data_IF_162346836389
#
_entry.id   IF_162346836389
#
_cell.length_a   1.000
_cell.length_b   1.000
_cell.length_c   1.000
_cell.angle_alpha   90.00
_cell.angle_beta   90.00
_cell.angle_gamma   90.00
#
_symmetry.space_group_name_H-M   'P 1'
#
loop_
_entity.id
_entity.type
_entity.pdbx_description
1 polymer ?
#
# COMPACT_ATOMS: atom_id res chain seq x y z
N UNK A 1 -16.81 23.09 -4.23
CA UNK A 1 -16.53 24.28 -4.21
C UNK A 1 -15.37 24.19 -5.06
N UNK A 2 -15.13 24.93 -6.16
CA UNK A 2 -13.79 24.95 -7.26
C UNK A 2 -13.13 25.91 -7.06
N UNK A 3 -11.83 26.23 -7.04
CA UNK A 3 -10.75 26.51 -7.43
C UNK A 3 -9.64 26.38 -8.12
N UNK A 4 -9.42 27.11 -9.43
CA UNK A 4 -8.34 26.87 -9.95
C UNK A 4 -8.30 25.65 -11.13
N UNK A 5 -8.74 25.68 -12.11
CA UNK A 5 -8.99 25.02 -13.02
C UNK A 5 -8.49 25.78 -14.29
N UNK A 6 -7.61 26.54 -14.30
CA UNK A 6 -6.98 27.22 -15.74
C UNK A 6 -5.80 27.31 -16.38
N UNK A 7 -5.16 26.50 -15.77
CA UNK A 7 -3.92 26.32 -17.00
C UNK A 7 -3.53 24.64 -17.06
N UNK A 8 -4.73 23.27 -16.36
CA UNK A 8 -4.50 22.10 -16.37
C UNK A 8 -5.21 21.69 -18.01
N UNK A 9 -6.31 22.64 -18.48
CA UNK A 9 -6.30 22.46 -19.92
C UNK A 9 -5.91 22.43 -21.06
N UNK A 10 -4.45 22.93 -20.90
CA UNK A 10 -3.54 22.58 -21.92
C UNK A 10 -3.05 21.36 -22.03
N UNK A 11 -2.76 20.61 -21.00
CA UNK A 11 -2.36 19.08 -21.20
C UNK A 11 -3.67 18.51 -21.30
N UNK A 12 -4.38 17.60 -21.58
CA UNK A 12 -5.48 16.65 -21.98
C UNK A 12 -5.36 15.50 -21.37
N UNK A 13 -4.86 15.74 -19.63
CA UNK A 13 -4.95 15.03 -18.74
C UNK A 13 -6.34 14.47 -18.55
N UNK A 14 -7.24 13.69 -18.72
CA UNK A 14 -9.02 13.23 -18.34
C UNK A 14 -8.80 13.69 -16.71
N UNK A 15 -9.58 14.50 -16.28
CA UNK A 15 -10.14 14.15 -14.81
C UNK A 15 -10.39 13.18 -13.53
N UNK A 16 -10.13 11.87 -14.31
CA UNK A 16 -10.42 11.15 -13.35
C UNK A 16 -8.55 10.10 -13.07
N UNK A 17 -7.72 11.18 -13.29
CA UNK A 17 -6.41 10.91 -13.02
C UNK A 17 -6.13 11.87 -11.88
N UNK A 18 -6.69 12.75 -11.29
CA UNK A 18 -6.41 13.68 -10.62
C UNK A 18 -6.63 13.86 -9.11
N UNK A 19 -5.52 13.77 -8.57
CA UNK A 19 -6.41 13.40 -6.93
C UNK A 19 -5.03 14.38 -6.46
N UNK A 20 -6.14 15.30 -6.21
CA UNK A 20 -5.42 16.87 -5.27
C UNK A 20 -5.60 16.83 -4.08
N UNK A 21 -4.51 16.70 -3.42
CA UNK A 21 -3.96 16.73 -2.25
C UNK A 21 -3.86 17.89 -1.61
N UNK A 22 -4.65 18.71 -0.78
CA UNK A 22 -4.02 20.05 -0.54
C UNK A 22 -3.37 19.86 0.75
N UNK A 23 -1.95 19.92 1.16
CA UNK A 23 -1.50 20.28 2.44
C UNK A 23 -1.40 21.47 2.59
N UNK A 24 -1.48 21.48 4.62
CA UNK A 24 -1.95 22.59 5.19
C UNK A 24 -1.49 24.23 4.79
N UNK A 25 -1.63 25.39 4.97
CA UNK A 25 -1.93 26.64 4.87
C UNK A 25 -0.35 27.69 4.66
N UNK A 26 0.64 26.96 5.18
CA UNK A 26 2.54 27.22 5.01
C UNK A 26 3.63 26.75 4.30
N UNK A 27 2.93 25.74 3.73
CA UNK A 27 3.92 25.40 2.39
C UNK A 27 3.18 25.59 0.93
N UNK A 28 3.52 25.49 -0.29
CA UNK A 28 2.74 25.82 -1.63
C UNK A 28 2.14 24.50 -2.04
N UNK A 29 1.31 24.54 -2.80
CA UNK A 29 0.00 23.42 -2.82
C UNK A 29 1.21 22.25 -3.90
N UNK A 30 1.54 20.93 -3.56
CA UNK A 30 1.92 20.23 -4.21
C UNK A 30 0.83 19.87 -4.77
N UNK A 31 0.71 19.43 -6.56
CA UNK A 31 -0.03 18.66 -7.46
C UNK A 31 0.36 17.38 -7.47
N UNK A 32 -0.78 16.53 -7.02
CA UNK A 32 -0.58 15.07 -7.20
C UNK A 32 -1.24 14.73 -8.21
N UNK A 33 -0.80 14.04 -9.65
CA UNK A 33 -0.98 12.86 -10.58
C UNK A 33 -0.76 11.78 -10.57
N UNK A 34 -1.68 10.97 -10.11
CA UNK A 34 -1.86 9.14 -9.98
C UNK A 34 -2.16 8.59 -11.16
N UNK A 35 -1.37 7.74 -11.78
CA UNK A 35 -1.15 7.03 -13.45
C UNK A 35 -2.32 5.73 -12.66
N UNK A 36 -3.82 5.92 -12.61
CA UNK A 36 -4.49 4.73 -12.77
C UNK A 36 -4.60 3.79 -13.87
N UNK A 37 -4.26 4.41 -15.08
CA UNK A 37 -4.06 3.39 -16.34
C UNK A 37 -2.99 3.04 -16.57
N UNK A 38 -2.65 2.23 -18.05
CA UNK A 38 -1.28 2.01 -18.27
C UNK A 38 -0.69 3.53 -19.38
N UNK A 39 0.34 4.05 -18.96
CA UNK A 39 1.20 4.29 -20.04
C UNK A 39 0.55 6.02 -20.25
N UNK A 40 -0.75 6.71 -19.43
CA UNK A 40 -1.73 7.72 -19.75
C UNK A 40 -0.65 8.86 -20.32
N UNK A 41 0.38 9.25 -19.49
CA UNK A 41 1.51 10.50 -19.96
C UNK A 41 2.53 10.22 -20.74
N UNK A 42 2.95 10.49 -21.54
CA UNK A 42 4.13 10.64 -22.82
C UNK A 42 5.02 11.24 -21.71
N UNK A 43 6.18 10.81 -22.14
CA UNK A 43 7.50 10.96 -21.80
C UNK A 43 8.25 12.65 -21.85
N UNK A 44 7.25 13.56 -23.26
CA UNK A 44 7.31 14.86 -22.88
C UNK A 44 6.42 15.24 -22.25
N UNK A 45 5.32 14.76 -21.61
CA UNK A 45 4.31 15.27 -21.02
C UNK A 45 5.09 15.45 -19.35
N UNK A 46 6.10 14.29 -19.24
CA UNK A 46 6.68 13.52 -17.66
C UNK A 46 7.05 14.99 -17.56
N UNK A 47 8.36 15.44 -18.29
CA UNK A 47 9.36 16.47 -18.44
C UNK A 47 8.26 17.89 -17.78
N UNK A 48 7.73 18.13 -18.90
CA UNK A 48 6.94 19.55 -17.95
C UNK A 48 5.89 19.19 -16.91
N UNK A 49 5.62 18.49 -16.51
CA UNK A 49 4.72 18.02 -15.09
C UNK A 49 5.75 18.32 -13.97
N UNK A 50 7.00 17.56 -14.12
CA UNK A 50 8.05 17.40 -13.44
C UNK A 50 8.66 19.37 -12.98
N UNK A 51 8.75 19.62 -14.62
CA UNK A 51 9.54 21.06 -13.99
C UNK A 51 8.47 22.17 -13.71
N UNK A 52 6.96 21.80 -13.59
CA UNK A 52 5.72 22.29 -13.19
C UNK A 52 5.49 22.65 -11.64
N UNK A 53 6.58 21.63 -11.01
CA UNK A 53 6.61 20.83 -9.40
C UNK A 53 5.52 19.83 -9.24
N UNK A 54 4.88 19.49 -10.22
CA UNK A 54 3.80 18.15 -10.08
C UNK A 54 4.13 17.13 -9.98
N UNK A 55 4.15 16.08 -8.50
CA UNK A 55 4.63 15.01 -8.43
C UNK A 55 3.63 13.95 -9.45
N UNK A 56 4.44 12.99 -10.00
CA UNK A 56 3.39 11.65 -11.07
C UNK A 56 3.95 10.94 -9.93
N UNK A 57 3.02 9.78 -9.84
CA UNK A 57 3.06 8.71 -9.22
C UNK A 57 2.78 7.92 -10.48
N UNK A 58 3.86 7.16 -10.62
CA UNK A 58 3.92 5.99 -11.96
C UNK A 58 2.80 5.12 -12.01
N UNK A 59 2.18 5.12 -12.88
CA UNK A 59 1.43 3.69 -13.20
C UNK A 59 2.44 2.28 -12.49
N UNK A 60 3.51 2.24 -12.60
CA UNK A 60 4.10 0.52 -12.59
C UNK A 60 3.78 0.57 -10.75
N UNK A 61 3.50 1.65 -10.01
CA UNK A 61 3.16 2.02 -8.62
C UNK A 61 1.61 1.76 -8.68
N UNK A 62 0.99 2.95 -8.88
CA UNK A 62 -0.66 3.64 -9.05
C UNK A 62 -1.13 2.31 -9.17
N UNK A 63 -1.26 1.33 -10.04
CA UNK A 63 -2.11 0.69 -10.29
C UNK A 63 -1.93 -1.03 -10.09
N UNK A 64 -0.81 -0.88 -9.74
CA UNK A 64 0.06 -2.15 -9.38
C UNK A 64 -0.77 -3.36 -8.07
N UNK A 65 -1.85 -2.45 -7.28
CA UNK A 65 -3.07 -2.84 -6.25
C UNK A 65 -3.75 -4.07 -7.25
N UNK A 66 -3.92 -4.09 -8.80
CA UNK A 66 -4.79 -5.07 -8.84
C UNK A 66 -3.81 -6.22 -9.63
N UNK A 67 -2.90 -6.19 -9.56
CA UNK A 67 -2.36 -7.47 -9.90
C UNK A 67 -1.46 -8.17 -8.58
N UNK A 68 -1.69 -6.89 -7.36
CA UNK A 68 -1.44 -7.38 -6.32
C UNK A 68 -2.60 -8.73 -5.55
N UNK A 69 -3.73 -7.70 -5.86
CA UNK A 69 -4.74 -8.78 -5.24
C UNK A 69 -5.37 -10.16 -6.01
N UNK A 70 -4.77 -10.16 -7.55
CA UNK A 70 -5.40 -10.88 -8.57
C UNK A 70 -3.68 -12.20 -8.18
N UNK A 71 -2.74 -11.51 -7.34
CA UNK A 71 -2.71 -12.66 -7.11
C UNK A 71 -2.62 -13.28 -5.72
N UNK A 72 -3.66 -12.88 -4.77
CA UNK A 72 -3.63 -12.93 -3.34
C UNK A 72 -4.96 -14.21 -3.95
N UNK A 73 -5.60 -13.43 -4.85
CA UNK A 73 -6.78 -14.64 -5.30
C UNK A 73 -5.96 -16.38 -6.08
N UNK A 74 -5.05 -15.77 -6.62
CA UNK A 74 -4.51 -16.76 -7.58
C UNK A 74 -3.41 -17.94 -6.08
N UNK A 75 -3.03 -17.06 -5.16
CA UNK A 75 -2.41 -17.97 -3.89
C UNK A 75 -3.81 -18.94 -3.12
N UNK A 76 -5.12 -18.33 -3.36
CA UNK A 76 -6.07 -18.84 -2.43
C UNK A 76 -6.69 -20.34 -3.07
N UNK A 77 -6.34 -19.54 -4.70
CA UNK A 77 -6.85 -21.48 -5.63
C UNK A 77 -6.33 -22.15 -5.75
N UNK A 78 -4.89 -21.80 -5.38
CA UNK A 78 -3.69 -23.28 -5.23
C UNK A 78 -4.33 -23.91 -3.69
N UNK A 79 -4.30 -23.15 -2.60
CA UNK A 79 -4.12 -23.69 -1.45
C UNK A 79 -6.15 -23.92 -0.84
N UNK A 80 -6.91 -23.92 -1.98
CA UNK A 80 -8.23 -24.50 -1.86
C UNK A 80 -8.95 -24.32 -0.64
N UNK A 81 -8.55 -23.20 0.32
CA UNK A 81 -9.17 -22.98 1.62
C UNK A 81 -9.01 -21.74 1.86
N UNK A 82 -10.19 -21.52 2.47
CA UNK A 82 -10.51 -19.67 2.70
C UNK A 82 -9.62 -19.18 3.63
N UNK A 83 -9.06 -18.02 3.23
CA UNK A 83 -7.73 -17.79 4.50
C UNK A 83 -8.63 -17.43 5.72
N UNK A 84 -7.73 -17.44 6.84
CA UNK A 84 -8.22 -17.46 8.16
C UNK A 84 -9.57 -18.96 8.51
N UNK A 85 -9.93 -19.51 7.66
CA UNK A 85 -10.99 -20.24 8.09
C UNK A 85 -10.72 -21.89 8.84
N UNK A 86 -9.41 -22.06 8.96
CA UNK A 86 -9.10 -23.15 9.48
C UNK A 86 -8.86 -22.57 10.97
N UNK A 87 -8.20 -21.22 11.41
CA UNK A 87 -7.67 -20.83 12.39
C UNK A 87 -8.64 -20.24 13.57
N UNK A 88 -9.75 -19.83 13.02
CA UNK A 88 -11.02 -19.21 13.65
C UNK A 88 -11.10 -19.01 15.17
N UNK A 89 -11.31 -20.89 15.21
CA UNK A 89 -11.87 -21.73 16.51
C UNK A 89 -10.37 -21.19 17.63
N UNK A 90 -9.23 -21.32 16.72
CA UNK A 90 -7.92 -21.56 17.70
C UNK A 90 -7.78 -20.07 17.92
N UNK A 91 -7.31 -19.01 17.41
CA UNK A 91 -7.76 -17.61 17.61
C UNK A 91 -8.42 -17.23 18.93
N UNK A 92 -9.71 -17.63 18.72
CA UNK A 92 -10.63 -17.05 19.71
C UNK A 92 -10.81 -18.28 20.88
N UNK A 93 -10.29 -19.45 20.93
CA UNK A 93 -9.89 -20.07 22.18
C UNK A 93 -8.90 -19.75 23.00
N UNK A 94 -7.73 -19.23 22.08
CA UNK A 94 -6.65 -18.58 22.69
C UNK A 94 -6.63 -16.99 23.22
N UNK A 95 -7.52 -16.34 22.48
CA UNK A 95 -8.13 -15.11 23.14
C UNK A 95 -8.61 -14.90 24.51
N UNK A 96 -9.67 -16.01 24.82
CA UNK A 96 -10.63 -16.00 25.40
C UNK A 96 -9.33 -16.73 26.83
N UNK A 97 -8.69 -17.79 26.48
CA UNK A 97 -7.78 -18.28 27.16
C UNK A 97 -6.79 -16.72 28.28
N UNK A 98 -6.31 -15.72 26.90
CA UNK A 98 -5.39 -14.87 27.29
C UNK A 98 -6.26 -14.14 28.49
N UNK A 99 -7.20 -13.83 28.48
CA UNK A 99 -7.89 -12.58 29.18
C UNK A 99 -8.37 -13.89 30.20
N UNK A 100 -8.90 -14.99 30.41
CA UNK A 100 -9.00 -15.81 31.73
C UNK A 100 -7.86 -15.40 32.59
N UNK A 101 -6.99 -15.93 31.55
CA UNK A 101 -5.30 -15.68 32.42
C UNK A 101 -4.78 -14.42 33.24
N UNK A 102 -4.88 -13.63 32.58
CA UNK A 102 -4.95 -12.10 32.91
C UNK A 102 -6.16 -11.70 34.42
N UNK A 103 -7.61 -12.24 34.19
CA UNK A 103 -8.57 -12.63 35.24
C UNK A 103 -7.81 -12.86 36.37
N UNK A 104 -7.10 -14.60 36.28
CA UNK A 104 -6.74 -15.10 37.53
C UNK A 104 -5.25 -14.52 38.12
N UNK A 105 -5.11 -13.89 37.23
CA UNK A 105 -3.68 -12.77 37.78
C UNK A 105 -3.80 -11.88 38.86
N UNK A 106 -4.56 -10.92 37.93
CA UNK A 106 -5.47 -10.24 38.82
C UNK A 106 -5.86 -10.34 40.77
N UNK A 107 -7.16 -11.27 40.32
CA UNK A 107 -7.42 -12.34 41.53
C UNK A 107 -6.27 -12.62 42.64
N UNK A 108 -5.37 -13.23 41.58
CA UNK A 108 -4.08 -13.87 43.00
C UNK A 108 -3.52 -12.45 43.54
N UNK A 109 -3.39 -11.29 42.92
CA UNK A 109 -3.18 -10.02 43.84
C UNK A 109 -4.08 -9.14 44.57
N UNK A 110 -5.46 -9.76 44.86
CA UNK A 110 -6.21 -8.96 45.24
C UNK A 110 -7.35 -7.88 44.70
N UNK A 111 -7.16 -8.18 43.13
CA UNK A 111 -7.84 -7.32 42.61
C UNK A 111 -8.88 -8.08 42.00
N UNK A 112 -10.01 -7.83 42.34
CA UNK A 112 -11.36 -8.27 41.63
C UNK A 112 -11.73 -7.45 40.24
N UNK A 113 -11.40 -7.56 39.20
CA UNK A 113 -11.33 -7.10 37.99
C UNK A 113 -12.21 -8.40 36.84
N UNK A 114 -13.37 -8.15 36.32
CA UNK A 114 -14.00 -8.94 35.41
C UNK A 114 -13.33 -8.64 33.85
N UNK A 115 -12.50 -9.33 33.43
CA UNK A 115 -12.42 -8.49 32.29
C UNK A 115 -12.96 -9.23 31.14
N UNK A 116 -13.31 -7.59 30.24
CA UNK A 116 -14.60 -8.04 29.28
C UNK A 116 -13.66 -7.79 28.00
N UNK A 117 -14.21 -8.23 26.97
CA UNK A 117 -12.92 -7.56 25.59
C UNK A 117 -14.44 -6.57 25.35
N UNK A 118 -13.32 -5.65 24.48
CA UNK A 118 -14.20 -3.96 23.88
C UNK A 118 -14.75 -4.95 22.68
N UNK A 119 -15.83 -3.78 22.46
CA UNK A 119 -15.97 -4.30 21.05
C UNK A 119 -15.51 -4.19 19.76
N UNK A 120 -13.82 -3.69 19.81
CA UNK A 120 -13.21 -3.90 18.87
C UNK A 120 -12.67 -5.02 19.04
N UNK A 121 -11.92 -5.59 20.06
CA UNK A 121 -11.32 -6.64 20.28
C UNK A 121 -12.01 -8.11 20.22
N UNK A 122 -13.56 -8.17 20.29
CA UNK A 122 -14.40 -9.06 20.04
C UNK A 122 -14.62 -8.98 18.68
N UNK A 123 -14.36 -7.84 17.67
CA UNK A 123 -14.58 -8.21 16.23
C UNK A 123 -13.78 -9.04 15.77
N UNK A 124 -12.43 -8.71 16.43
CA UNK A 124 -11.11 -9.31 15.96
C UNK A 124 -10.27 -10.62 16.97
N UNK A 125 -11.29 -11.18 17.64
CA UNK A 125 -11.30 -12.35 18.94
C UNK A 125 -11.14 -13.78 17.61
N UNK A 126 -11.28 -13.66 16.65
CA UNK A 126 -11.68 -14.80 15.48
C UNK A 126 -10.65 -14.89 14.99
N UNK A 127 -9.57 -13.83 14.56
CA UNK A 127 -8.30 -14.10 13.91
C UNK A 127 -8.93 -12.73 12.55
N UNK A 128 -8.25 -12.60 11.95
CA UNK A 128 -8.46 -11.64 10.45
C UNK A 128 -9.08 -12.48 9.47
N UNK A 129 -10.30 -12.01 9.33
CA UNK A 129 -11.20 -12.29 8.29
C UNK A 129 -10.25 -12.18 6.87
N UNK A 130 -10.85 -12.45 5.76
CA UNK A 130 -9.78 -13.02 4.72
C UNK A 130 -9.96 -11.47 3.66
N UNK A 131 -11.08 -10.60 3.82
CA UNK A 131 -10.72 -9.23 3.56
C UNK A 131 -10.13 -8.43 4.24
N UNK A 132 -9.65 -8.96 5.71
CA UNK A 132 -9.21 -8.16 6.11
C UNK A 132 -7.27 -8.28 6.01
N UNK A 133 -7.25 -9.34 5.85
CA UNK A 133 -5.98 -10.02 5.06
C UNK A 133 -5.29 -9.54 3.68
N UNK A 134 -6.25 -9.63 2.58
CA UNK A 134 -6.57 -8.88 1.58
C UNK A 134 -5.91 -7.56 1.59
N UNK A 135 -6.63 -6.33 2.72
CA UNK A 135 -6.39 -5.50 3.00
C UNK A 135 -5.30 -5.17 3.31
N UNK A 136 -4.74 -5.64 4.34
CA UNK A 136 -3.18 -5.44 5.13
C UNK A 136 -2.21 -5.88 4.18
N UNK A 137 -2.61 -7.26 3.38
CA UNK A 137 -1.73 -7.32 2.75
C UNK A 137 -1.26 -7.02 1.29
N UNK A 138 -2.38 -5.64 0.58
CA UNK A 138 -2.37 -5.55 -0.56
C UNK A 138 -1.67 -3.49 0.09
N UNK A 139 -2.31 -3.41 1.11
CA UNK A 139 -1.75 -2.34 2.04
C UNK A 139 0.14 -2.29 2.57
N UNK A 140 0.64 -3.60 2.76
CA UNK A 140 1.73 -3.79 3.60
C UNK A 140 2.55 -3.64 1.61
N UNK A 141 2.18 -4.22 0.59
CA UNK A 141 3.01 -4.49 -0.29
C UNK A 141 3.17 -3.15 -1.23
N UNK A 142 2.46 -2.43 -1.25
CA UNK A 142 2.00 -1.12 -1.75
C UNK A 142 2.98 0.07 -0.98
N UNK A 143 3.00 0.20 0.71
CA UNK A 143 3.44 0.73 1.58
C UNK A 143 5.20 0.33 1.09
N UNK A 144 5.45 -0.83 0.96
CA UNK A 144 6.57 -1.32 1.05
C UNK A 144 7.34 -0.91 -0.67
N UNK A 145 6.50 -0.86 -1.10
CA UNK A 145 6.97 -0.72 -2.93
C UNK A 145 7.22 0.87 -3.20
N UNK A 146 5.92 1.54 -2.45
CA UNK A 146 6.53 3.19 -2.09
C UNK A 146 7.39 3.43 -1.93
N UNK A 147 8.07 2.63 -0.33
CA UNK A 147 9.28 3.31 0.32
C UNK A 147 10.75 2.53 -0.35
N UNK A 148 10.37 1.47 -1.51
CA UNK A 148 11.21 1.06 -2.12
C UNK A 148 11.93 2.00 -3.18
N UNK A 149 10.24 2.61 -3.95
CA UNK A 149 10.68 3.88 -4.78
C UNK A 149 11.42 4.96 -4.54
N UNK A 150 10.92 5.17 -3.05
CA UNK A 150 11.23 6.45 -2.78
C UNK A 150 12.11 6.64 -2.44
N UNK A 151 13.03 5.43 -1.91
CA UNK A 151 14.77 5.07 -1.57
C UNK A 151 15.23 5.49 -3.12
N UNK A 152 15.10 4.72 -3.66
CA UNK A 152 16.13 4.99 -5.33
C UNK A 152 15.59 6.03 -5.86
N UNK A 153 14.70 6.97 -6.08
CA UNK A 153 14.55 8.18 -6.27
C UNK A 153 15.58 9.17 -5.28
N UNK A 154 15.54 8.63 -4.15
CA UNK A 154 16.76 9.70 -3.31
C UNK A 154 18.27 9.34 -3.66
N UNK A 155 18.80 8.17 -3.32
CA UNK A 155 20.18 7.19 -3.74
C UNK A 155 20.29 8.25 -5.09
N UNK A 156 19.26 8.17 -6.13
CA UNK A 156 20.07 8.62 -7.40
C UNK A 156 19.25 10.02 -7.59
N UNK A 157 18.92 10.94 -6.79
CA UNK A 157 18.75 12.35 -6.85
C UNK A 157 17.66 12.57 -8.42
N UNK A 158 17.11 11.95 -8.14
CA UNK A 158 15.69 12.04 -9.36
C UNK A 158 14.87 13.04 -9.23
N UNK A 159 14.70 13.55 -7.66
CA UNK A 159 13.58 14.59 -7.22
C UNK A 159 12.62 14.08 -7.37
N UNK A 160 11.79 14.87 -8.30
CA UNK A 160 10.11 14.53 -8.62
C UNK A 160 10.21 13.27 -9.72
N UNK A 161 11.44 12.54 -9.86
CA UNK A 161 10.92 11.46 -11.11
C UNK A 161 11.02 10.27 -10.36
N UNK A 162 9.89 10.24 -9.93
CA UNK A 162 9.15 8.61 -9.56
C UNK A 162 9.21 7.62 -10.50
N UNK A 163 9.51 8.14 -12.10
CA UNK A 163 9.01 7.34 -12.91
C UNK A 163 10.36 6.64 -13.23
N UNK A 164 11.49 6.70 -12.99
CA UNK A 164 12.71 6.53 -13.76
C UNK A 164 13.33 5.56 -12.38
N UNK A 165 12.73 6.36 -11.00
CA UNK A 165 12.79 5.34 -9.73
C UNK A 165 12.21 4.26 -9.87
N UNK A 166 10.89 4.25 -10.35
CA UNK A 166 10.55 2.96 -10.19
C UNK A 166 11.07 1.70 -11.45
N UNK A 167 11.30 2.60 -12.46
CA UNK A 167 12.21 1.35 -13.37
C UNK A 167 13.33 0.91 -12.69
N UNK A 168 14.30 1.77 -12.21
CA UNK A 168 15.45 1.10 -11.55
C UNK A 168 15.11 0.07 -11.03
N UNK A 169 14.63 0.76 -9.74
CA UNK A 169 13.69 -0.48 -8.75
C UNK A 169 13.65 -1.81 -9.77
N UNK A 170 12.43 -1.87 -10.55
CA UNK A 170 12.04 -3.26 -11.51
C UNK A 170 13.60 -4.01 -11.88
N UNK A 171 14.41 -2.86 -12.77
CA UNK A 171 15.22 -3.57 -13.82
C UNK A 171 16.77 -4.12 -12.84
N UNK A 172 16.40 -3.41 -11.05
CA UNK A 172 17.09 -3.91 -10.47
C UNK A 172 17.00 -5.57 -10.07
N UNK A 173 15.78 -5.72 -10.03
CA UNK A 173 15.69 -6.64 -9.21
C UNK A 173 15.09 -7.76 -10.00
N UNK A 174 14.65 -7.30 -11.85
CA UNK A 174 14.75 -8.75 -12.73
C UNK A 174 16.59 -8.77 -12.93
N UNK A 175 17.29 -7.99 -13.07
CA UNK A 175 18.80 -8.01 -13.21
C UNK A 175 19.24 -9.14 -11.96
N UNK A 176 18.82 -9.09 -10.52
CA UNK A 176 19.34 -9.83 -9.96
C UNK A 176 18.86 -11.28 -9.80
N UNK A 177 17.70 -11.33 -10.30
CA UNK A 177 17.34 -12.82 -10.61
C UNK A 177 18.00 -13.46 -12.16
N UNK A 178 18.29 -12.58 -12.78
CA UNK A 178 19.04 -13.22 -13.96
C UNK A 178 20.38 -13.59 -13.75
N UNK A 179 21.18 -13.08 -12.37
CA UNK A 179 22.71 -12.77 -12.33
C UNK A 179 22.56 -14.34 -11.99
N UNK A 180 21.80 -14.37 -10.50
CA UNK A 180 21.88 -15.40 -9.60
C UNK A 180 21.32 -17.10 -10.26
N UNK A 181 20.86 -16.57 -11.78
CA UNK A 181 20.46 -18.16 -12.26
C UNK A 181 21.50 -18.43 -13.41
N UNK A 182 22.89 -17.36 -13.30
CA UNK A 182 23.77 -17.35 -14.35
C UNK A 182 23.44 -17.15 -15.68
N UNK A 183 22.32 -16.30 -15.82
CA UNK A 183 22.02 -15.72 -16.91
C UNK A 183 22.35 -14.29 -17.68
N UNK A 184 23.04 -13.87 -16.42
CA UNK A 184 23.87 -12.31 -16.63
C UNK A 184 25.30 -12.68 -16.63
N UNK A 185 26.16 -12.24 -17.57
CA UNK A 185 27.27 -12.18 -17.44
C UNK A 185 28.51 -12.23 -16.83
#
# INVERSE_FOLDING_TARGET
>A
MIYLLRDLNRLRIPSKFLLKHERDSTNGCLFVIAEGANGPTTPAADVILRKNGILVLPDLLANAGGVTVSYFEFLKNLNHVSFGKLSIKFWRDSNTALLDTVEQSLKASNIQAKMKPTAMFESMMSGANEKQIVNSGLEYSMTKACQNVSQAASTHNLELDMRTAAYITAIEKIFVTYDEHGLAL
#
